data_IF_511471416625
#
_entry.id   IF_511471416625
#
_cell.length_a   1.000
_cell.length_b   1.000
_cell.length_c   1.000
_cell.angle_alpha   90.00
_cell.angle_beta   90.00
_cell.angle_gamma   90.00
#
_symmetry.space_group_name_H-M   'P 1'
#
loop_
_entity.id
_entity.type
_entity.pdbx_description
1 polymer ?
#
# COMPACT_ATOMS: atom_id res chain seq x y z
N UNK A 1 8.63 -20.68 16.16
CA UNK A 1 8.47 -19.46 14.96
C UNK A 1 8.44 -20.20 13.41
N UNK A 2 6.82 -20.16 13.35
CA UNK A 2 6.84 -20.40 11.87
C UNK A 2 7.73 -19.44 10.81
N UNK A 3 7.90 -20.43 9.84
CA UNK A 3 9.26 -19.61 8.48
C UNK A 3 8.16 -18.77 7.83
N UNK A 4 8.67 -17.61 7.47
CA UNK A 4 7.44 -17.43 6.62
C UNK A 4 8.26 -17.56 5.68
N UNK A 5 7.76 -18.14 4.14
CA UNK A 5 7.70 -18.53 2.93
C UNK A 5 8.49 -17.54 2.25
N UNK A 6 9.59 -17.65 1.52
CA UNK A 6 10.73 -16.54 0.85
C UNK A 6 9.81 -16.07 -0.06
N UNK A 7 9.03 -16.35 -1.40
CA UNK A 7 8.04 -15.84 -1.66
C UNK A 7 6.64 -14.83 -0.85
N UNK A 8 6.07 -15.52 0.21
CA UNK A 8 5.39 -14.43 1.03
C UNK A 8 6.10 -13.19 1.59
N UNK A 9 7.66 -13.34 2.08
CA UNK A 9 8.46 -12.39 2.40
C UNK A 9 8.97 -11.57 1.64
N UNK A 10 8.94 -11.96 0.45
CA UNK A 10 8.99 -10.85 -0.84
C UNK A 10 7.77 -10.00 -1.36
N UNK A 11 6.60 -10.26 -1.11
CA UNK A 11 5.27 -10.12 -1.13
C UNK A 11 5.11 -8.96 -0.16
N UNK A 12 5.14 -9.22 1.31
CA UNK A 12 5.13 -8.20 1.94
C UNK A 12 6.15 -7.35 2.39
N UNK A 13 7.45 -7.37 1.94
CA UNK A 13 8.60 -6.58 2.04
C UNK A 13 8.26 -5.73 0.56
N UNK A 14 7.83 -6.18 -0.94
CA UNK A 14 7.68 -5.18 -1.93
C UNK A 14 6.56 -4.14 -1.17
N UNK A 15 5.54 -4.31 -0.81
CA UNK A 15 4.27 -3.97 -0.19
C UNK A 15 5.12 -2.54 0.69
N UNK A 16 5.62 -3.20 1.84
CA UNK A 16 6.09 -2.48 2.56
C UNK A 16 6.87 -1.12 1.78
N UNK A 17 8.14 -1.56 1.26
CA UNK A 17 9.00 -0.77 0.48
C UNK A 17 8.38 0.57 -0.88
N UNK A 18 7.19 -0.35 -0.97
CA UNK A 18 6.65 0.63 -2.08
C UNK A 18 5.55 1.43 -1.17
N UNK A 19 5.45 1.14 0.00
CA UNK A 19 4.03 2.00 0.83
C UNK A 19 4.04 3.66 0.61
N UNK A 20 4.87 4.21 0.81
CA UNK A 20 4.60 5.93 -0.03
C UNK A 20 4.05 5.90 -1.41
N UNK A 21 4.85 5.49 -1.97
CA UNK A 21 4.30 6.09 -3.34
C UNK A 21 2.60 4.86 -3.50
N UNK A 22 2.58 3.62 -3.16
CA UNK A 22 1.09 3.55 -3.57
C UNK A 22 0.19 4.34 -2.74
N UNK A 23 0.56 5.08 -1.31
CA UNK A 23 -0.19 5.83 -0.34
C UNK A 23 -0.55 7.27 -1.25
N UNK A 24 0.54 7.59 -2.07
CA UNK A 24 0.50 8.80 -2.93
C UNK A 24 -0.75 8.52 -3.98
N UNK A 25 -0.30 7.62 -4.71
CA UNK A 25 -0.85 7.09 -6.07
C UNK A 25 -3.02 7.25 -5.51
N UNK A 26 -2.95 6.48 -4.39
CA UNK A 26 -4.10 5.78 -3.62
C UNK A 26 -5.04 7.27 -3.09
N UNK A 27 -3.89 8.62 -3.04
CA UNK A 27 -4.36 10.07 -2.22
C UNK A 27 -5.03 10.19 -3.39
N UNK A 28 -4.14 10.23 -4.82
CA UNK A 28 -4.37 11.04 -6.21
C UNK A 28 -5.85 10.34 -6.65
N UNK A 29 -5.73 9.22 -6.48
CA UNK A 29 -7.42 8.73 -6.97
C UNK A 29 -7.95 9.00 -6.34
N UNK A 30 -8.14 9.04 -4.75
CA UNK A 30 -9.41 9.54 -4.13
C UNK A 30 -9.55 11.25 -4.70
N UNK A 31 -8.59 11.62 -4.72
CA UNK A 31 -8.88 13.45 -4.87
C UNK A 31 -9.59 13.44 -6.30
N UNK A 32 -9.06 12.31 -7.04
CA UNK A 32 -10.06 12.51 -9.12
C UNK A 32 -11.20 12.58 -8.40
N UNK A 33 -11.28 10.86 -7.55
CA UNK A 33 -12.89 10.64 -7.55
C UNK A 33 -14.07 11.75 -7.29
N UNK A 34 -13.11 12.18 -6.09
CA UNK A 34 -13.91 13.36 -5.69
C UNK A 34 -13.71 14.79 -6.16
N UNK A 35 -12.67 15.26 -7.16
CA UNK A 35 -12.81 16.48 -7.33
C UNK A 35 -13.70 15.48 -9.15
N UNK A 36 -13.46 14.79 -9.85
CA UNK A 36 -14.46 14.41 -10.89
C UNK A 36 -15.95 15.16 -10.38
N UNK A 37 -16.13 15.83 -11.37
CA UNK A 37 -17.63 16.41 -10.66
C UNK A 37 -18.72 15.35 -10.76
N UNK A 38 -18.85 14.68 -10.00
CA UNK A 38 -20.21 14.15 -9.56
C UNK A 38 -21.23 15.13 -10.17
N UNK A 39 -20.94 16.50 -10.10
CA UNK A 39 -21.49 16.88 -10.40
C UNK A 39 -21.85 17.04 -12.02
N UNK A 40 -20.95 16.31 -12.50
CA UNK A 40 -21.37 15.99 -14.10
C UNK A 40 -22.41 14.94 -13.90
N UNK A 41 -23.07 14.38 -12.50
CA UNK A 41 -24.12 13.48 -12.75
C UNK A 41 -25.85 13.82 -13.02
N UNK A 42 -25.33 15.38 -12.63
CA UNK A 42 -26.32 16.03 -12.17
C UNK A 42 -26.55 16.77 -13.91
N UNK A 43 -26.31 16.61 -14.85
CA UNK A 43 -26.74 16.49 -16.40
C UNK A 43 -27.99 15.92 -16.92
N UNK A 44 -29.25 16.57 -17.50
CA UNK A 44 -29.82 16.00 -18.07
C UNK A 44 -29.47 14.84 -19.11
N UNK A 45 -30.21 14.05 -18.77
CA UNK A 45 -29.30 12.84 -19.69
C UNK A 45 -30.21 13.06 -21.06
N UNK A 46 -28.48 13.54 -22.00
CA UNK A 46 -28.89 13.68 -23.59
C UNK A 46 -29.30 12.92 -24.15
N UNK A 47 -30.58 12.69 -25.26
CA UNK A 47 -30.41 11.57 -25.98
C UNK A 47 -29.62 10.79 -27.30
N UNK A 48 -28.31 11.52 -26.71
CA UNK A 48 -27.31 11.39 -27.53
C UNK A 48 -26.83 10.36 -26.89
N UNK A 49 -26.99 10.25 -25.26
CA UNK A 49 -26.26 9.22 -24.21
C UNK A 49 -26.30 7.86 -24.50
N UNK A 50 -28.07 7.63 -24.91
CA UNK A 50 -28.41 6.64 -25.36
C UNK A 50 -27.18 5.95 -26.44
N UNK A 51 -26.58 6.32 -27.26
CA UNK A 51 -25.64 6.31 -28.20
C UNK A 51 -24.58 5.02 -28.02
N UNK A 52 -24.49 5.79 -26.24
CA UNK A 52 -22.71 5.62 -25.64
C UNK A 52 -22.73 4.47 -24.40
N UNK A 53 -23.95 3.91 -24.36
CA UNK A 53 -24.39 2.59 -23.47
C UNK A 53 -23.51 1.81 -23.60
N UNK A 54 -23.15 1.37 -25.11
CA UNK A 54 -22.73 0.41 -25.54
C UNK A 54 -20.54 1.14 -24.87
N UNK A 55 -20.44 1.94 -25.12
CA UNK A 55 -19.19 2.49 -24.46
C UNK A 55 -19.21 2.85 -23.48
N UNK A 56 -20.00 3.10 -22.91
CA UNK A 56 -20.10 2.61 -20.61
C UNK A 56 -20.36 1.60 -20.00
N UNK A 57 -20.49 0.24 -21.07
CA UNK A 57 -20.22 -1.09 -20.66
C UNK A 57 -18.98 -1.39 -19.91
N UNK A 58 -18.08 -0.92 -21.37
CA UNK A 58 -16.91 -0.87 -21.34
C UNK A 58 -15.78 -0.12 -20.65
N UNK A 59 -16.97 1.17 -20.25
CA UNK A 59 -15.92 1.97 -19.40
C UNK A 59 -16.14 1.44 -17.84
N UNK A 60 -17.54 1.61 -17.72
CA UNK A 60 -17.88 0.82 -16.21
C UNK A 60 -17.28 -0.57 -16.12
N UNK A 61 -16.74 -1.28 -16.69
CA UNK A 61 -15.85 -2.41 -16.87
C UNK A 61 -14.62 -2.21 -16.11
N UNK A 62 -13.88 -1.29 -16.84
CA UNK A 62 -12.70 -0.51 -16.70
C UNK A 62 -12.54 0.21 -15.12
N UNK A 63 -13.64 1.02 -14.67
CA UNK A 63 -13.82 1.83 -13.60
C UNK A 63 -14.04 -0.20 -12.20
N UNK A 64 -14.27 -0.90 -12.82
CA UNK A 64 -14.59 -1.92 -11.72
C UNK A 64 -13.29 -2.72 -11.29
N UNK A 65 -12.39 -2.79 -12.37
CA UNK A 65 -11.41 -3.22 -12.37
C UNK A 65 -10.32 -2.14 -11.50
N UNK A 66 -10.67 -1.05 -12.22
CA UNK A 66 -9.58 0.09 -11.56
C UNK A 66 -10.22 -0.04 -9.81
N UNK A 67 -11.03 0.24 -9.76
CA UNK A 67 -12.09 -0.22 -8.37
C UNK A 67 -11.26 -1.18 -7.72
N UNK A 68 -11.22 -2.52 -8.07
CA UNK A 68 -10.63 -3.76 -7.39
C UNK A 68 -9.30 -3.47 -7.00
N UNK A 69 -8.65 -2.78 -7.71
CA UNK A 69 -7.15 -2.47 -8.07
C UNK A 69 -7.09 -1.44 -6.82
N UNK A 70 -8.02 -0.61 -6.88
CA UNK A 70 -7.86 0.46 -5.80
C UNK A 70 -7.93 0.23 -4.01
N UNK A 71 -8.80 -1.01 -3.74
CA UNK A 71 -9.23 -1.88 -2.86
C UNK A 71 -8.28 -2.39 -2.86
N UNK A 72 -7.55 -3.04 -3.02
CA UNK A 72 -6.39 -3.75 -2.88
C UNK A 72 -5.24 -3.08 -2.14
N UNK A 73 -4.73 -2.00 -3.38
CA UNK A 73 -4.02 -0.91 -2.53
C UNK A 73 -4.24 -0.45 -1.17
N UNK A 74 -5.75 0.33 -0.88
CA UNK A 74 -6.30 0.54 0.06
C UNK A 74 -5.95 -0.26 1.79
N UNK A 75 -5.91 -1.47 1.29
CA UNK A 75 -5.78 -2.62 2.16
C UNK A 75 -4.48 -3.03 2.65
N UNK A 76 -3.37 -3.33 2.01
CA UNK A 76 -1.99 -3.09 1.79
C UNK A 76 -1.68 -1.56 2.49
N UNK A 77 -2.24 -0.75 2.09
CA UNK A 77 -1.92 0.70 3.11
C UNK A 77 -2.72 1.00 4.31
N UNK A 78 -3.54 0.24 4.73
CA UNK A 78 -4.15 -0.02 5.89
C UNK A 78 -3.61 -0.81 6.80
N UNK A 79 -2.88 -2.40 5.94
CA UNK A 79 -2.09 -2.81 6.78
C UNK A 79 -0.56 -2.26 7.06
N UNK A 80 0.15 -1.51 6.86
CA UNK A 80 1.09 -1.23 6.63
C UNK A 80 0.84 -0.37 7.81
N UNK A 81 0.03 0.93 7.94
CA UNK A 81 -0.43 2.10 8.84
C UNK A 81 -0.89 1.39 10.35
N UNK A 82 -1.57 0.31 10.05
CA UNK A 82 -2.06 -0.47 11.47
C UNK A 82 -0.93 -0.72 12.26
N UNK A 83 0.29 -1.47 11.22
CA UNK A 83 1.18 -2.23 12.03
C UNK A 83 2.44 -1.33 12.11
N UNK A 84 2.36 -0.27 11.76
CA UNK A 84 3.20 0.81 11.79
C UNK A 84 2.70 1.41 12.87
N UNK A 85 1.74 1.80 13.58
CA UNK A 85 1.45 2.78 14.30
C UNK A 85 1.38 1.90 15.43
N UNK A 86 1.15 0.50 15.31
CA UNK A 86 1.50 -0.20 16.80
C UNK A 86 2.91 -0.43 17.26
N UNK A 87 4.02 -0.35 16.17
CA UNK A 87 5.18 0.15 17.13
C UNK A 87 5.50 0.97 17.89
N UNK A 88 6.63 0.61 18.20
CA UNK A 88 7.55 1.73 19.22
C UNK A 88 8.48 2.67 18.52
N UNK A 89 8.13 4.30 19.13
CA UNK A 89 8.84 5.24 18.34
C UNK A 89 10.00 4.47 17.70
N UNK A 90 11.05 3.92 18.19
CA UNK A 90 12.36 3.48 18.31
C UNK A 90 12.47 2.45 16.87
N UNK A 91 11.25 1.79 17.00
CA UNK A 91 10.92 0.59 16.05
C UNK A 91 10.51 1.18 14.51
N UNK A 92 9.42 2.02 14.78
CA UNK A 92 9.11 3.12 13.45
C UNK A 92 10.10 3.45 13.02
N UNK A 93 11.76 4.13 13.40
CA UNK A 93 12.51 4.81 12.93
C UNK A 93 12.96 3.66 12.23
N UNK A 94 13.92 2.28 12.77
CA UNK A 94 14.13 1.61 11.97
C UNK A 94 13.23 1.10 10.64
N UNK A 95 12.06 1.10 10.44
CA UNK A 95 11.49 0.91 9.46
C UNK A 95 11.64 2.16 8.04
N UNK A 96 11.35 3.44 9.08
CA UNK A 96 11.43 4.47 7.88
C UNK A 96 12.69 4.60 7.29
N UNK A 97 14.12 4.33 7.97
CA UNK A 97 15.34 4.44 7.25
C UNK A 97 15.38 3.17 6.22
N UNK A 98 15.26 1.96 7.02
CA UNK A 98 15.29 0.80 5.93
C UNK A 98 14.67 0.65 4.58
N UNK A 99 13.38 1.21 4.89
CA UNK A 99 12.12 1.49 3.88
C UNK A 99 12.06 2.51 2.72
N UNK A 100 11.88 3.58 3.78
CA UNK A 100 11.21 4.97 3.16
C UNK A 100 12.23 6.06 3.56
N UNK A 101 13.54 5.90 3.62
CA UNK A 101 14.42 7.11 3.46
C UNK A 101 14.77 7.19 2.44
N UNK A 102 15.24 6.91 1.09
CA UNK A 102 15.19 7.36 0.08
C UNK A 102 13.99 6.38 -1.22
N UNK A 103 13.57 6.92 -2.20
CA UNK A 103 12.94 6.14 -3.19
C UNK A 103 14.07 5.00 -3.74
N UNK A 104 14.10 4.11 -3.00
CA UNK A 104 15.16 2.98 -3.28
C UNK A 104 14.61 1.99 -3.50
N UNK A 105 14.71 0.85 -4.71
CA UNK A 105 13.97 -0.25 -4.81
C UNK A 105 14.41 -1.25 -4.01
N UNK A 106 15.41 -1.13 -3.45
CA UNK A 106 15.62 -2.17 -2.07
C UNK A 106 16.08 -1.44 -1.23
N UNK A 107 15.75 -2.46 0.28
CA UNK A 107 15.81 -1.75 1.23
C UNK A 107 17.40 -1.54 1.68
N UNK A 108 17.31 -0.76 2.83
CA UNK A 108 18.85 -0.26 2.95
C UNK A 108 19.33 -0.97 4.17
N UNK A 109 20.58 -1.37 3.84
CA UNK A 109 21.51 -2.25 4.73
C UNK A 109 21.24 -2.13 6.07
N UNK A 110 21.42 -3.31 7.12
CA UNK A 110 21.25 -2.83 8.38
C UNK A 110 22.32 -2.41 8.88
N UNK A 111 23.37 -2.33 8.18
CA UNK A 111 24.65 -1.66 8.82
C UNK A 111 24.84 -0.33 8.45
N UNK A 112 24.03 0.49 7.77
CA UNK A 112 24.06 1.23 7.08
C UNK A 112 22.94 2.37 7.49
N UNK A 113 22.35 1.39 8.59
CA UNK A 113 20.68 2.73 9.42
C UNK A 113 21.21 2.71 11.15
N UNK A 114 21.58 4.32 10.52
CA UNK A 114 22.66 5.46 11.68
C UNK A 114 21.67 5.94 12.52
N UNK A 115 21.90 5.51 13.77
CA UNK A 115 21.07 6.58 14.97
C UNK A 115 20.12 5.46 15.17
N UNK A 116 19.89 4.51 15.12
CA UNK A 116 19.11 3.66 15.93
C UNK A 116 19.59 3.32 17.46
N UNK A 117 18.88 2.87 18.28
CA UNK A 117 19.46 2.31 19.67
C UNK A 117 19.70 0.94 19.76
N UNK A 118 19.55 0.00 18.23
CA UNK A 118 19.33 -1.24 18.61
C UNK A 118 20.34 -1.68 17.57
N UNK A 119 21.17 -2.89 17.87
CA UNK A 119 21.80 -4.04 16.94
C UNK A 119 21.40 -4.43 15.46
N UNK A 120 22.15 -4.74 14.80
CA UNK A 120 21.65 -5.56 13.68
C UNK A 120 20.64 -6.78 14.24
N UNK A 121 20.95 -7.57 15.21
CA UNK A 121 20.04 -8.55 15.19
C UNK A 121 18.76 -8.30 15.58
N UNK A 122 18.28 -7.35 16.50
CA UNK A 122 17.39 -6.52 17.14
C UNK A 122 16.56 -5.90 16.28
N UNK A 123 17.20 -5.37 14.85
CA UNK A 123 16.60 -4.63 13.84
C UNK A 123 16.17 -5.73 12.94
N UNK A 124 16.50 -7.11 12.55
CA UNK A 124 16.10 -7.74 11.80
C UNK A 124 14.99 -8.67 12.76
N UNK A 125 15.01 -8.50 14.11
CA UNK A 125 13.48 -9.15 14.60
C UNK A 125 12.50 -7.95 14.27
N UNK A 126 12.27 -7.28 14.78
CA UNK A 126 11.82 -6.11 14.87
C UNK A 126 11.21 -6.14 12.91
N UNK A 127 11.95 -5.98 12.01
CA UNK A 127 11.58 -6.04 10.66
C UNK A 127 10.83 -7.10 10.48
N UNK A 128 11.37 -8.62 11.17
CA UNK A 128 10.53 -9.80 10.75
C UNK A 128 9.27 -9.89 11.55
N UNK A 129 8.73 -9.17 12.47
CA UNK A 129 7.67 -8.90 13.36
C UNK A 129 6.57 -8.07 12.42
N UNK A 130 7.70 -7.13 11.83
CA UNK A 130 6.78 -6.06 11.19
C UNK A 130 6.05 -6.74 10.20
N UNK A 131 6.98 -7.55 9.46
CA UNK A 131 6.48 -8.61 7.70
C UNK A 131 5.51 -9.09 8.11
N UNK A 132 5.53 -9.96 9.60
CA UNK A 132 4.31 -11.06 9.84
C UNK A 132 3.55 -10.76 10.35
N UNK A 133 3.40 -9.28 10.79
CA UNK A 133 2.01 -8.66 11.26
C UNK A 133 1.40 -7.98 9.91
N UNK A 134 1.65 -7.57 9.56
CA UNK A 134 1.40 -7.19 7.63
C UNK A 134 0.83 -8.24 7.31
N UNK A 135 1.82 -9.42 6.87
CA UNK A 135 1.02 -10.70 6.25
C UNK A 135 -0.09 -11.11 6.85
N UNK A 136 -0.12 -11.00 7.91
CA UNK A 136 -1.42 -11.40 9.02
C UNK A 136 -2.54 -10.73 8.53
N UNK A 137 -2.02 -9.80 8.77
CA UNK A 137 -3.52 -8.47 7.85
C UNK A 137 -4.06 -8.44 6.69
N UNK A 138 -3.07 -8.79 5.73
CA UNK A 138 -3.40 -9.01 4.75
C UNK A 138 -4.10 -10.42 4.20
N UNK A 139 -3.96 -10.96 5.10
CA UNK A 139 -4.66 -12.65 4.63
C UNK A 139 -3.34 -13.70 3.83
N UNK A 140 -1.87 -12.71 4.00
CA UNK A 140 -0.96 -13.87 2.93
C UNK A 140 -0.44 -14.77 3.94
N UNK A 141 -0.37 -14.60 5.49
CA UNK A 141 0.06 -15.44 6.55
C UNK A 141 -1.30 -16.00 7.07
N UNK A 142 -1.01 -17.04 7.33
CA UNK A 142 -1.88 -17.72 8.73
C UNK A 142 -1.88 -17.46 10.21
#
# INVERSE_FOLDING_TARGET
MQRINRASWRIIETILLRYPQRKKEYEEYISEIMASPAGGSSRPLDPEEDRDKAQSVTEAKAMKMTSVYFDRIKKEIEAVEFVYNSLRPEEQKVIRIRYWSKCLRAPVPYLKIGGACYSERQMKRIVFKTIEQIGRYIGELK
#
